data_IF_503783527079
#
_entry.id   IF_503783527079
#
_cell.length_a   1.000
_cell.length_b   1.000
_cell.length_c   1.000
_cell.angle_alpha   90.00
_cell.angle_beta   90.00
_cell.angle_gamma   90.00
#
_symmetry.space_group_name_H-M   'P 1'
#
loop_
_entity.id
_entity.type
_entity.pdbx_description
1 polymer ?
#
# COMPACT_ATOMS: atom_id res chain seq x y z
N UNK A 1 -1.67 -30.56 -5.19
CA UNK A 1 -0.30 -30.43 -4.85
C UNK A 1 -0.45 -28.49 -4.19
N UNK A 2 -0.70 -28.52 -3.11
CA UNK A 2 -0.62 -26.77 -2.53
C UNK A 2 0.85 -26.50 -2.39
N UNK A 3 1.33 -25.72 -3.08
CA UNK A 3 2.53 -25.01 -3.00
C UNK A 3 2.07 -23.90 -1.81
N UNK A 4 2.27 -24.37 -0.32
CA UNK A 4 2.32 -23.16 0.57
C UNK A 4 3.77 -22.03 0.23
N UNK A 5 3.33 -21.28 -0.68
CA UNK A 5 4.27 -20.24 -0.97
C UNK A 5 4.73 -19.77 0.20
N UNK A 6 5.46 -19.54 1.78
CA UNK A 6 5.45 -18.53 2.83
C UNK A 6 6.54 -17.70 1.60
N UNK A 7 5.92 -15.93 1.99
CA UNK A 7 6.65 -15.14 1.72
C UNK A 7 7.71 -15.01 2.90
N UNK A 8 8.92 -15.24 2.59
CA UNK A 8 10.28 -14.59 3.56
C UNK A 8 10.35 -13.70 4.36
N UNK A 9 9.63 -12.59 3.32
CA UNK A 9 9.83 -11.24 3.70
C UNK A 9 8.35 -10.96 4.11
N UNK A 10 8.49 -10.50 5.67
CA UNK A 10 7.73 -10.07 6.43
C UNK A 10 6.97 -8.30 6.16
N UNK A 11 6.36 -8.32 5.22
CA UNK A 11 5.82 -6.62 5.03
C UNK A 11 4.81 -6.09 6.70
N UNK A 12 5.56 -5.20 7.19
CA UNK A 12 5.09 -5.13 8.76
C UNK A 12 4.80 -3.42 9.01
N UNK A 13 4.58 -2.56 8.04
CA UNK A 13 4.41 -1.56 7.96
C UNK A 13 3.79 -0.93 6.77
N UNK A 14 2.87 0.06 6.52
CA UNK A 14 3.01 0.56 5.42
C UNK A 14 3.98 1.07 4.48
N UNK A 15 4.63 1.57 4.97
CA UNK A 15 6.00 1.49 4.57
C UNK A 15 6.92 0.90 3.68
N UNK A 16 6.44 -0.11 4.44
CA UNK A 16 7.20 -1.82 3.63
C UNK A 16 6.62 -1.98 2.55
N UNK A 17 4.89 -2.15 2.30
CA UNK A 17 4.51 -2.11 1.48
C UNK A 17 4.88 -1.22 0.24
N UNK A 18 4.78 0.00 0.52
CA UNK A 18 5.24 0.51 -0.77
C UNK A 18 6.72 1.20 -1.22
N UNK A 19 7.61 0.36 -0.38
CA UNK A 19 9.08 0.81 -0.83
C UNK A 19 9.16 -0.46 -1.27
N UNK A 20 8.78 -1.66 -1.41
CA UNK A 20 9.64 -3.09 -1.46
C UNK A 20 8.88 -3.65 -2.87
N UNK A 21 9.42 -4.04 -3.98
CA UNK A 21 9.13 -4.80 -4.95
C UNK A 21 8.45 -6.25 -3.98
N UNK A 22 6.80 -5.88 -5.13
CA UNK A 22 6.01 -7.33 -4.85
C UNK A 22 6.56 -8.45 -5.14
N UNK A 23 7.05 -9.99 -4.32
CA UNK A 23 7.47 -11.07 -5.03
C UNK A 23 6.28 -11.19 -5.71
N UNK A 24 6.55 -12.27 -6.64
CA UNK A 24 5.53 -13.05 -7.97
C UNK A 24 5.11 -13.98 -6.67
N UNK A 25 4.04 -14.25 -7.13
CA UNK A 25 3.00 -13.76 -8.08
C UNK A 25 2.26 -12.13 -7.43
N UNK A 26 2.36 -11.38 -7.78
CA UNK A 26 2.51 -10.24 -7.69
C UNK A 26 0.92 -9.95 -6.25
N UNK A 27 -0.32 -10.12 -7.39
CA UNK A 27 -1.67 -9.62 -6.80
C UNK A 27 -1.46 -10.33 -5.47
N UNK A 28 -1.74 -11.76 -5.83
CA UNK A 28 -1.62 -12.42 -4.31
C UNK A 28 -0.86 -12.08 -3.43
N UNK A 29 0.70 -11.68 -3.54
CA UNK A 29 1.40 -11.36 -2.69
C UNK A 29 0.93 -10.22 -2.19
N UNK A 30 0.24 -9.38 -2.90
CA UNK A 30 -0.34 -7.66 -2.34
C UNK A 30 -1.45 -7.95 -1.18
N UNK A 31 -2.70 -8.61 -1.56
CA UNK A 31 -3.46 -9.42 -0.65
C UNK A 31 -2.96 -9.93 0.67
N UNK A 32 -2.08 -10.66 0.50
CA UNK A 32 -1.89 -11.25 1.80
C UNK A 32 -1.01 -9.89 2.47
N UNK A 33 -0.26 -8.93 2.03
CA UNK A 33 0.08 -8.40 3.07
C UNK A 33 -0.96 -7.10 3.23
N UNK A 34 -1.48 -7.09 2.82
CA UNK A 34 -2.48 -6.00 2.74
C UNK A 34 -3.50 -6.53 4.22
N UNK A 35 -3.42 -8.05 4.25
CA UNK A 35 -4.52 -9.05 4.87
C UNK A 35 -4.06 -8.89 6.11
N UNK A 36 -2.26 -8.84 5.86
CA UNK A 36 -1.87 -8.35 7.14
C UNK A 36 -1.99 -7.52 8.14
N UNK A 37 -1.76 -6.47 7.36
CA UNK A 37 -2.12 -5.12 7.88
C UNK A 37 -2.95 -4.44 8.74
N UNK A 38 -4.36 -4.83 8.06
CA UNK A 38 -5.79 -5.28 8.32
C UNK A 38 -5.71 -5.77 9.70
N UNK A 39 -4.99 -6.92 9.91
CA UNK A 39 -4.94 -7.52 11.46
C UNK A 39 -4.32 -7.05 12.44
N UNK A 40 -3.88 -5.45 12.17
CA UNK A 40 -2.94 -4.73 12.72
C UNK A 40 -4.08 -3.69 13.81
N UNK A 41 -3.70 -3.28 14.71
CA UNK A 41 -4.91 -1.96 15.57
C UNK A 41 -4.85 -1.36 14.33
N UNK A 42 -6.59 -0.72 13.82
CA UNK A 42 -6.32 0.27 12.58
C UNK A 42 -5.71 1.35 12.94
N UNK A 43 -5.74 1.77 14.13
CA UNK A 43 -5.20 3.39 14.18
C UNK A 43 -3.81 3.70 14.01
N UNK A 44 -3.05 2.46 14.03
CA UNK A 44 -2.00 2.30 13.80
C UNK A 44 -1.23 2.22 12.58
N UNK A 45 -2.13 1.53 11.28
CA UNK A 45 -2.03 1.62 10.34
C UNK A 45 -2.29 2.67 9.63
N UNK A 46 -3.26 3.26 10.07
CA UNK A 46 -4.37 4.74 9.76
C UNK A 46 -2.97 5.54 10.00
N UNK A 47 -2.18 5.62 10.92
CA UNK A 47 -0.93 6.51 11.25
C UNK A 47 -0.04 6.57 10.37
N UNK A 48 0.32 5.36 10.14
CA UNK A 48 1.29 5.00 9.03
C UNK A 48 0.81 5.17 7.64
N UNK A 49 -0.22 4.82 7.00
CA UNK A 49 -0.39 5.30 5.97
C UNK A 49 -0.92 7.34 5.32
N UNK A 50 -1.59 7.59 6.34
CA UNK A 50 -1.46 9.19 6.40
C UNK A 50 0.14 9.71 7.07
N UNK A 51 1.27 9.02 7.35
CA UNK A 51 2.72 9.51 7.32
C UNK A 51 2.99 9.49 5.92
N UNK A 52 2.67 8.17 5.05
CA UNK A 52 2.91 7.76 3.85
C UNK A 52 2.68 9.21 2.45
N UNK A 53 1.07 9.47 2.97
CA UNK A 53 0.93 10.48 1.84
C UNK A 53 1.12 11.96 2.52
N UNK A 54 2.32 12.32 3.90
CA UNK A 54 3.04 13.39 3.29
C UNK A 54 4.06 13.72 2.52
N UNK A 55 4.12 12.56 1.70
CA UNK A 55 5.27 12.48 0.92
C UNK A 55 4.94 12.17 -0.73
N UNK A 56 5.57 12.19 -1.60
CA UNK A 56 5.55 12.07 -2.90
C UNK A 56 5.30 10.39 -3.17
N UNK A 57 4.09 10.40 -3.97
CA UNK A 57 3.56 8.77 -4.11
C UNK A 57 3.67 8.69 -5.55
N UNK A 58 3.97 7.46 -5.75
CA UNK A 58 4.42 6.86 -7.33
C UNK A 58 3.03 6.33 -7.53
N UNK A 59 2.80 6.04 -9.05
CA UNK A 59 1.56 5.35 -9.85
C UNK A 59 1.07 4.19 -9.11
N UNK A 60 2.45 3.30 -8.64
CA UNK A 60 2.07 2.16 -8.40
C UNK A 60 1.92 2.14 -6.47
N UNK A 61 2.64 2.98 -6.13
CA UNK A 61 2.27 3.12 -4.53
C UNK A 61 0.95 3.12 -4.36
N UNK A 62 0.01 4.23 -5.44
CA UNK A 62 -1.28 4.47 -5.14
C UNK A 62 -2.55 3.41 -5.33
N UNK A 63 -1.77 2.54 -6.64
CA UNK A 63 -3.09 1.58 -6.31
C UNK A 63 -2.99 0.43 -5.13
N UNK A 64 -1.28 0.66 -4.71
CA UNK A 64 -1.08 -0.59 -3.27
C UNK A 64 -2.53 0.17 -2.76
N UNK A 65 -1.90 1.58 -2.35
CA UNK A 65 -2.61 1.66 -1.44
C UNK A 65 -4.30 1.86 -1.12
N UNK A 66 -5.07 1.68 -2.43
CA UNK A 66 -6.05 1.55 -2.58
C UNK A 66 -6.75 0.28 -2.19
N UNK A 67 -5.90 -0.75 -2.53
CA UNK A 67 -6.12 -2.09 -2.54
C UNK A 67 -6.24 -2.10 -0.58
N UNK A 68 -5.05 -1.66 -0.33
CA UNK A 68 -5.05 -1.38 1.15
C UNK A 68 -6.27 -0.90 2.26
N UNK A 69 -6.94 0.01 1.56
CA UNK A 69 -8.25 1.10 2.03
C UNK A 69 -9.02 -0.14 1.84
N UNK A 70 -9.05 -0.65 0.62
CA UNK A 70 -10.22 -1.47 0.29
C UNK A 70 -10.51 -2.85 1.35
N UNK A 71 -8.80 -3.37 1.52
CA UNK A 71 -8.48 -4.04 2.70
C UNK A 71 -9.54 -3.72 4.32
N UNK A 72 -8.78 -2.80 4.79
CA UNK A 72 -9.59 -2.22 5.99
C UNK A 72 -10.86 -1.85 5.97
N UNK A 73 -11.74 -1.45 4.82
CA UNK A 73 -13.01 -1.27 4.50
C UNK A 73 -13.67 -3.04 5.27
N UNK A 74 -12.97 -3.70 4.20
CA UNK A 74 -14.13 -5.33 4.21
C UNK A 74 -13.31 -5.95 5.86
N UNK A 75 -12.13 -5.59 6.19
CA UNK A 75 -11.41 -6.67 6.98
C UNK A 75 -11.44 -5.53 8.29
N UNK A 76 -10.99 -4.64 8.74
CA UNK A 76 -10.59 -3.95 10.14
C UNK A 76 -12.28 -3.24 10.26
N UNK A 77 -13.06 -3.27 9.87
CA UNK A 77 -14.18 -2.89 10.24
C UNK A 77 -14.07 -0.77 9.79
N UNK A 78 -13.29 -0.36 9.39
CA UNK A 78 -12.93 1.14 8.98
C UNK A 78 -14.40 1.55 8.45
N UNK A 79 -14.70 2.67 8.92
CA UNK A 79 -16.23 3.20 8.56
C UNK A 79 -15.57 3.65 7.17
N UNK A 80 -17.27 3.74 6.43
CA UNK A 80 -17.22 4.38 4.80
C UNK A 80 -16.74 5.42 4.70
N UNK A 81 -17.02 6.88 5.25
CA UNK A 81 -16.72 7.99 5.78
C UNK A 81 -15.47 7.99 5.57
N UNK A 82 -15.05 7.30 6.35
CA UNK A 82 -13.76 7.17 6.46
C UNK A 82 -12.91 6.44 5.51
N UNK A 83 -13.52 5.67 4.50
CA UNK A 83 -12.51 5.43 3.46
C UNK A 83 -12.81 6.28 2.59
N UNK A 84 -13.67 6.74 2.39
CA UNK A 84 -13.88 8.20 1.32
C UNK A 84 -12.92 9.14 1.44
N UNK A 85 -13.00 9.11 2.62
CA UNK A 85 -11.77 10.32 2.84
C UNK A 85 -10.36 10.09 2.73
N UNK A 86 -9.94 8.62 2.86
CA UNK A 86 -8.28 8.53 2.51
C UNK A 86 -8.37 8.22 1.08
N UNK A 87 -9.55 8.23 0.14
CA UNK A 87 -9.60 7.63 -1.30
C UNK A 87 -8.89 9.00 -1.43
N UNK A 88 -9.47 10.10 -1.04
CA UNK A 88 -9.21 12.00 -1.62
C UNK A 88 -7.82 12.01 -1.27
N UNK A 89 -7.32 11.75 0.06
CA UNK A 89 -6.24 12.42 0.32
C UNK A 89 -5.25 11.64 -0.88
N UNK A 90 -5.75 10.20 -0.88
CA UNK A 90 -4.66 9.09 -1.79
C UNK A 90 -4.82 10.19 -3.23
N UNK A 91 -5.49 10.57 -3.93
CA UNK A 91 -5.60 11.42 -5.27
C UNK A 91 -5.40 12.51 -5.22
N UNK A 92 -4.82 13.36 -3.67
CA UNK A 92 -4.74 14.54 -3.16
C UNK A 92 -3.29 14.50 -3.29
N UNK A 93 -2.72 13.52 -3.08
CA UNK A 93 -0.89 13.26 -2.77
C UNK A 93 -0.27 13.53 -3.66
N UNK A 94 0.97 14.54 -3.09
CA UNK A 94 1.99 14.58 -4.26
C UNK A 94 2.47 13.63 -5.17
N UNK A 95 2.17 13.68 -6.64
CA UNK A 95 2.68 12.61 -7.61
C UNK A 95 4.18 12.38 -7.87
N UNK A 96 4.73 11.69 -7.47
CA UNK A 96 6.42 11.65 -8.48
C UNK A 96 6.31 11.35 -9.82
N UNK A 97 6.28 12.15 -10.65
CA UNK A 97 6.01 12.26 -12.11
C UNK A 97 7.59 11.43 -12.30
N UNK A 98 8.38 10.37 -12.45
CA UNK A 98 9.87 10.37 -13.34
C UNK A 98 9.55 11.31 -14.58
N UNK A 99 10.05 12.28 -15.09
CA UNK A 99 10.51 12.76 -16.19
C UNK A 99 11.78 11.49 -16.80
N UNK A 100 11.74 11.48 -17.41
CA UNK A 100 11.96 10.86 -18.71
C UNK A 100 13.83 11.25 -18.91
N UNK A 101 14.10 12.41 -17.73
CA UNK A 101 15.51 13.29 -18.16
C UNK A 101 16.74 12.43 -17.59
N UNK A 102 16.07 11.63 -16.53
CA UNK A 102 17.52 11.32 -15.90
C UNK A 102 18.12 9.88 -16.46
N UNK A 103 18.01 9.85 -17.88
CA UNK A 103 18.48 8.07 -18.97
C UNK A 103 19.46 8.70 -19.43
N UNK A 104 19.94 9.69 -19.84
CA UNK A 104 21.09 9.72 -20.71
C UNK A 104 21.98 10.78 -19.74
N UNK A 105 23.24 10.05 -19.40
CA UNK A 105 24.46 10.00 -18.88
C UNK A 105 25.21 8.72 -18.79
N UNK A 106 25.58 8.44 -20.72
CA UNK A 106 26.95 7.89 -20.57
C UNK A 106 27.77 8.46 -21.11
#
# INVERSE_FOLDING_TARGET
MQDTWVPSRSVSSVHDLLADPLPLPRVRTLEVFCAGLAGRPLEVTLAELRRALLGPVSGESRRRLHVLVSTLYHRAGAPLDLTIELRGDIEAAPTVTFTEEDRHVV
#
